data_IF_735233127429
#
_entry.id   IF_735233127429
#
_cell.length_a   1.000
_cell.length_b   1.000
_cell.length_c   1.000
_cell.angle_alpha   90.00
_cell.angle_beta   90.00
_cell.angle_gamma   90.00
#
_symmetry.space_group_name_H-M   'P 1'
#
loop_
_entity.id
_entity.type
_entity.pdbx_description
1 polymer ?
#
# COMPACT_ATOMS: atom_id res chain seq x y z
N UNK A 1 25.95 -7.40 -44.50
CA UNK A 1 26.36 -6.83 -43.21
C UNK A 1 28.03 -6.92 -44.00
N UNK A 2 28.82 -6.42 -43.59
CA UNK A 2 29.79 -6.17 -44.13
C UNK A 2 30.99 -7.48 -42.80
N UNK A 3 31.36 -8.30 -43.04
CA UNK A 3 32.01 -9.61 -43.26
C UNK A 3 33.21 -9.64 -42.56
N UNK A 4 34.39 -8.51 -42.97
CA UNK A 4 35.57 -8.18 -42.96
C UNK A 4 35.67 -6.41 -42.83
N UNK A 5 37.23 -5.98 -41.95
CA UNK A 5 37.63 -4.87 -42.59
C UNK A 5 37.84 -4.24 -43.64
N UNK A 6 37.60 -4.91 -44.92
CA UNK A 6 37.38 -4.48 -46.62
C UNK A 6 36.39 -4.31 -46.84
N UNK A 7 35.32 -4.58 -45.96
CA UNK A 7 33.59 -4.16 -46.57
C UNK A 7 33.13 -5.32 -47.45
N UNK A 8 33.90 -6.62 -47.33
CA UNK A 8 32.76 -7.60 -48.30
C UNK A 8 31.91 -7.36 -47.85
N UNK A 9 30.58 -7.42 -48.29
CA UNK A 9 28.84 -7.63 -47.74
C UNK A 9 28.69 -9.07 -48.04
N UNK A 10 28.00 -9.53 -47.12
CA UNK A 10 27.19 -10.85 -47.39
C UNK A 10 25.93 -10.99 -46.54
N UNK A 11 25.04 -11.50 -47.11
CA UNK A 11 23.87 -12.25 -46.73
C UNK A 11 24.01 -12.79 -45.56
N UNK A 12 23.04 -12.75 -44.69
CA UNK A 12 22.82 -13.82 -43.30
C UNK A 12 22.70 -14.71 -43.63
N UNK A 13 21.65 -15.20 -44.57
CA UNK A 13 21.75 -16.44 -45.35
C UNK A 13 22.78 -17.43 -45.99
N UNK A 14 23.69 -16.13 -46.39
CA UNK A 14 24.72 -17.28 -47.13
C UNK A 14 26.13 -17.28 -46.47
N UNK A 15 25.92 -16.35 -45.37
CA UNK A 15 26.90 -16.74 -44.53
C UNK A 15 26.34 -17.76 -43.05
N UNK A 16 25.32 -18.47 -43.08
CA UNK A 16 24.83 -18.97 -42.17
C UNK A 16 25.38 -20.73 -43.21
N UNK A 17 24.48 -20.80 -44.38
CA UNK A 17 25.13 -21.71 -45.17
C UNK A 17 26.36 -21.74 -45.47
N UNK A 18 27.54 -20.84 -45.57
CA UNK A 18 28.96 -21.00 -46.10
C UNK A 18 29.70 -21.55 -44.51
N UNK A 19 29.44 -20.56 -43.72
CA UNK A 19 30.35 -20.70 -42.37
C UNK A 19 30.12 -21.82 -41.41
N UNK A 20 28.86 -21.91 -41.21
CA UNK A 20 27.98 -23.04 -40.22
C UNK A 20 27.37 -24.52 -40.94
N UNK A 21 27.42 -23.94 -42.43
CA UNK A 21 27.10 -24.90 -43.04
C UNK A 21 25.35 -25.59 -42.44
N UNK A 22 24.85 -24.37 -42.61
CA UNK A 22 23.23 -24.58 -42.11
C UNK A 22 22.23 -23.49 -42.95
N UNK A 23 21.56 -24.71 -43.81
CA UNK A 23 20.36 -23.89 -44.43
C UNK A 23 19.35 -23.34 -43.88
N UNK A 24 19.16 -22.02 -43.60
CA UNK A 24 18.08 -21.32 -43.11
C UNK A 24 16.62 -21.74 -43.87
N UNK A 25 15.63 -22.37 -43.55
CA UNK A 25 14.42 -22.84 -43.74
C UNK A 25 13.46 -21.09 -43.99
N UNK A 26 13.65 -20.49 -43.34
CA UNK A 26 12.80 -18.87 -43.32
C UNK A 26 13.61 -17.64 -43.52
N UNK A 27 13.80 -17.96 -44.87
CA UNK A 27 15.17 -16.71 -45.13
C UNK A 27 14.12 -15.47 -45.74
N UNK A 28 12.60 -15.63 -45.72
CA UNK A 28 11.91 -14.00 -45.62
C UNK A 28 12.20 -13.32 -44.43
N UNK A 29 12.19 -14.17 -43.05
CA UNK A 29 11.94 -13.55 -41.95
C UNK A 29 13.54 -12.47 -41.44
N UNK A 30 13.01 -11.55 -40.62
CA UNK A 30 13.79 -10.44 -40.15
C UNK A 30 14.70 -11.16 -39.19
N UNK A 31 15.93 -10.56 -39.13
CA UNK A 31 17.12 -11.03 -38.22
C UNK A 31 16.89 -10.23 -37.21
N UNK A 32 17.38 -10.76 -36.26
CA UNK A 32 17.72 -10.06 -34.60
C UNK A 32 18.93 -9.48 -34.43
N UNK A 33 18.79 -8.00 -34.43
CA UNK A 33 19.69 -6.99 -34.20
C UNK A 33 20.31 -7.62 -32.87
N UNK A 34 21.54 -7.60 -32.44
CA UNK A 34 22.04 -7.53 -31.42
C UNK A 34 23.55 -6.64 -31.14
N UNK A 35 24.22 -6.73 -30.15
CA UNK A 35 25.30 -5.36 -30.17
C UNK A 35 25.04 -4.01 -30.36
N UNK A 36 25.86 -3.23 -30.37
CA UNK A 36 25.31 -1.33 -30.67
C UNK A 36 25.70 -1.47 -32.21
N UNK A 37 24.45 0.05 -32.48
CA UNK A 37 24.18 -0.04 -33.53
C UNK A 37 25.69 0.64 -34.47
N UNK A 38 26.88 0.92 -33.68
CA UNK A 38 28.36 1.03 -34.48
C UNK A 38 28.76 -0.35 -35.34
N UNK A 39 28.23 -1.55 -34.47
CA UNK A 39 28.90 -2.80 -34.33
C UNK A 39 27.50 -3.74 -34.52
N UNK A 40 26.84 -3.95 -35.20
CA UNK A 40 25.37 -4.75 -35.65
C UNK A 40 26.01 -6.02 -35.98
N UNK A 41 24.98 -6.98 -34.95
CA UNK A 41 25.27 -8.48 -35.30
C UNK A 41 23.74 -8.58 -35.40
N UNK A 42 23.87 -9.58 -36.64
CA UNK A 42 22.34 -9.92 -36.50
C UNK A 42 22.17 -11.79 -37.03
N UNK A 43 21.54 -12.07 -35.97
CA UNK A 43 20.70 -13.36 -35.96
C UNK A 43 19.90 -13.62 -36.60
N UNK A 44 19.27 -14.92 -37.45
CA UNK A 44 18.47 -15.66 -38.02
C UNK A 44 17.86 -15.71 -36.57
N UNK A 45 16.22 -15.38 -36.64
CA UNK A 45 15.29 -16.16 -35.72
C UNK A 45 15.39 -17.43 -35.29
N UNK A 46 15.43 -18.20 -36.63
CA UNK A 46 15.55 -19.56 -36.50
C UNK A 46 16.44 -20.01 -35.58
N UNK A 47 17.30 -19.08 -35.89
CA UNK A 47 18.81 -19.93 -35.33
C UNK A 47 18.77 -19.66 -33.34
N UNK A 48 17.72 -18.53 -33.04
CA UNK A 48 17.61 -18.30 -31.56
C UNK A 48 16.65 -18.88 -30.77
N UNK A 49 17.34 -19.20 -29.51
CA UNK A 49 16.18 -19.54 -28.24
C UNK A 49 16.15 -18.43 -27.52
N UNK A 50 14.95 -18.27 -26.79
CA UNK A 50 14.89 -17.42 -25.27
C UNK A 50 15.49 -18.54 -24.58
N UNK A 51 15.83 -17.34 -23.78
CA UNK A 51 17.42 -18.03 -22.51
C UNK A 51 16.38 -18.20 -21.11
N UNK A 52 15.90 -19.41 -20.77
CA UNK A 52 15.35 -19.55 -19.76
C UNK A 52 15.72 -18.13 -18.24
N UNK A 53 14.67 -18.56 -17.40
CA UNK A 53 14.88 -17.50 -16.04
C UNK A 53 14.91 -15.74 -16.55
N UNK A 54 14.35 -15.45 -17.51
CA UNK A 54 14.17 -14.24 -17.61
C UNK A 54 12.83 -13.40 -16.91
N UNK A 55 13.06 -13.01 -16.52
CA UNK A 55 11.54 -11.91 -16.14
C UNK A 55 10.95 -10.89 -17.21
N UNK A 56 9.73 -11.22 -16.98
CA UNK A 56 8.56 -10.74 -17.87
C UNK A 56 8.30 -9.19 -16.79
N UNK A 57 9.08 -7.74 -17.70
CA UNK A 57 8.92 -6.74 -17.45
C UNK A 57 7.70 -6.06 -17.42
N UNK A 58 6.83 -6.30 -18.67
CA UNK A 58 5.92 -5.06 -19.47
C UNK A 58 4.39 -6.09 -19.01
N UNK A 59 3.26 -5.07 -18.79
CA UNK A 59 2.14 -5.33 -18.16
C UNK A 59 1.32 -6.63 -19.02
N UNK A 60 1.09 -7.42 -18.22
CA UNK A 60 0.47 -8.30 -18.53
C UNK A 60 -1.26 -8.22 -19.36
N UNK A 61 -1.95 -8.60 -20.57
CA UNK A 61 -2.86 -8.90 -20.76
C UNK A 61 -3.95 -9.15 -19.86
N UNK A 62 -4.99 -8.97 -20.01
CA UNK A 62 -6.52 -9.40 -19.02
C UNK A 62 -6.77 -11.21 -19.20
N UNK A 63 -6.60 -11.55 -20.09
CA UNK A 63 -6.24 -13.05 -20.05
C UNK A 63 -5.02 -13.49 -19.65
N UNK A 64 -3.74 -13.13 -19.53
CA UNK A 64 -2.64 -13.55 -18.89
C UNK A 64 -2.74 -13.10 -17.33
N UNK A 65 -3.67 -11.89 -16.73
CA UNK A 65 -3.72 -11.61 -15.47
C UNK A 65 -4.55 -12.56 -15.31
N UNK A 66 -5.99 -13.01 -15.40
CA UNK A 66 -7.02 -13.96 -14.98
C UNK A 66 -5.90 -15.27 -14.65
N UNK A 67 -5.35 -16.25 -15.97
CA UNK A 67 -4.87 -16.95 -15.53
C UNK A 67 -3.32 -17.11 -14.51
N UNK A 68 -2.68 -16.33 -13.98
CA UNK A 68 -1.99 -15.80 -13.32
C UNK A 68 -3.02 -15.68 -11.73
N UNK A 69 -3.67 -15.10 -11.67
CA UNK A 69 -4.87 -14.76 -10.62
C UNK A 69 -5.48 -16.30 -10.47
N UNK A 70 -6.26 -17.33 -11.47
CA UNK A 70 -6.60 -18.63 -11.47
C UNK A 70 -5.36 -19.36 -10.52
N UNK A 71 -4.50 -19.44 -11.39
CA UNK A 71 -2.72 -20.60 -10.78
C UNK A 71 -2.53 -19.73 -9.71
N UNK A 72 -2.19 -18.56 -8.42
CA UNK A 72 -1.79 -18.30 -7.44
C UNK A 72 -3.28 -18.31 -6.48
N UNK A 73 -4.28 -18.50 -6.62
CA UNK A 73 -5.11 -17.79 -5.69
C UNK A 73 -5.72 -19.34 -5.03
N UNK A 74 -4.76 -20.25 -4.31
CA UNK A 74 -4.47 -21.19 -3.35
C UNK A 74 -5.19 -20.69 -1.93
N UNK A 75 -6.29 -21.71 -1.90
CA UNK A 75 -6.78 -21.63 -0.40
C UNK A 75 -5.44 -21.95 0.60
N UNK A 76 -5.99 -21.55 1.77
CA UNK A 76 -5.07 -21.38 2.68
C UNK A 76 -4.42 -23.00 3.26
N UNK A 77 -5.14 -24.33 3.49
CA UNK A 77 -4.41 -25.42 3.48
C UNK A 77 -3.49 -25.68 1.89
N UNK A 78 -4.06 -25.35 1.22
CA UNK A 78 -3.58 -25.83 -0.42
C UNK A 78 -2.04 -25.09 -0.52
N UNK A 79 -1.97 -23.84 0.19
CA UNK A 79 -0.81 -22.68 0.09
C UNK A 79 0.02 -23.01 1.02
N UNK A 80 -0.35 -23.89 2.17
CA UNK A 80 0.35 -24.16 3.77
C UNK A 80 1.27 -25.90 3.48
N UNK A 81 0.49 -26.44 2.34
CA UNK A 81 0.71 -27.80 1.59
C UNK A 81 1.79 -27.02 0.77
N UNK A 82 1.70 -26.29 -0.47
CA UNK A 82 3.01 -26.10 -1.19
C UNK A 82 3.88 -25.12 -0.54
N UNK A 83 3.57 -24.19 0.46
CA UNK A 83 4.96 -24.16 1.28
C UNK A 83 5.78 -25.11 1.83
N UNK A 84 5.25 -26.33 2.48
CA UNK A 84 6.02 -27.43 3.45
C UNK A 84 6.72 -28.24 2.21
N UNK A 85 5.73 -28.62 1.24
CA UNK A 85 6.53 -29.37 -0.07
C UNK A 85 7.83 -28.12 -0.65
N UNK A 86 7.75 -27.07 -0.61
CA UNK A 86 8.77 -26.20 -1.75
C UNK A 86 10.35 -26.46 -0.53
N UNK A 87 9.95 -25.98 1.06
CA UNK A 87 10.64 -26.24 2.06
C UNK A 87 11.60 -27.95 2.01
N UNK A 88 10.73 -28.57 1.73
CA UNK A 88 11.18 -30.18 1.90
C UNK A 88 11.97 -30.05 0.78
N UNK A 89 11.92 -29.69 -0.74
CA UNK A 89 12.33 -29.86 -1.86
C UNK A 89 13.71 -29.29 -1.90
N UNK A 90 13.58 -28.42 -1.45
CA UNK A 90 14.96 -27.17 -1.21
C UNK A 90 16.23 -27.75 -0.46
N UNK A 91 15.18 -28.58 0.68
CA UNK A 91 16.66 -29.30 1.56
C UNK A 91 17.26 -27.71 2.10
N UNK A 92 16.91 -26.89 2.96
CA UNK A 92 17.50 -25.80 3.52
C UNK A 92 18.06 -26.22 4.50
N UNK A 93 18.19 -27.48 5.59
CA UNK A 93 18.90 -27.81 6.40
C UNK A 93 20.11 -28.65 5.89
N UNK A 94 20.11 -29.67 4.34
CA UNK A 94 21.32 -29.70 4.10
C UNK A 94 22.10 -28.93 3.10
N UNK A 95 21.83 -27.51 3.39
CA UNK A 95 22.49 -26.73 2.43
C UNK A 95 23.98 -26.39 3.78
N UNK A 96 25.18 -26.31 2.54
CA UNK A 96 26.49 -26.66 2.71
C UNK A 96 26.71 -25.39 3.66
N UNK A 97 26.75 -24.02 3.05
CA UNK A 97 26.92 -22.65 3.45
C UNK A 97 26.15 -22.27 4.86
N UNK A 98 24.77 -22.71 4.70
CA UNK A 98 24.36 -22.54 6.38
C UNK A 98 24.86 -23.27 7.10
N UNK A 99 25.12 -24.31 7.01
CA UNK A 99 26.09 -25.61 8.18
C UNK A 99 27.34 -24.98 8.52
N UNK A 100 28.11 -24.64 7.06
CA UNK A 100 29.52 -24.11 7.69
C UNK A 100 29.46 -22.59 8.97
N UNK A 101 28.72 -21.95 8.55
CA UNK A 101 28.01 -20.93 9.71
C UNK A 101 27.10 -21.03 10.80
N UNK A 102 26.98 -22.95 11.00
CA UNK A 102 26.59 -23.16 12.57
C UNK A 102 25.02 -22.78 12.27
N UNK A 103 24.12 -22.66 10.69
CA UNK A 103 22.62 -22.38 10.83
C UNK A 103 21.76 -23.49 10.51
N UNK A 104 21.18 -24.22 11.56
CA UNK A 104 20.47 -24.84 11.31
C UNK A 104 18.63 -24.36 11.24
N UNK A 105 18.03 -25.15 9.68
CA UNK A 105 16.58 -24.07 9.50
C UNK A 105 15.75 -25.58 9.82
N UNK A 106 15.04 -25.04 10.68
CA UNK A 106 13.55 -26.03 10.65
C UNK A 106 12.63 -26.16 9.75
N UNK A 107 12.42 -27.14 9.43
CA UNK A 107 11.59 -27.06 8.44
C UNK A 107 9.86 -27.24 8.33
N UNK A 108 9.74 -27.15 9.71
CA UNK A 108 8.14 -26.96 10.04
C UNK A 108 8.07 -25.57 10.01
N UNK A 109 6.82 -25.57 10.09
CA UNK A 109 5.95 -23.73 10.18
C UNK A 109 6.23 -24.01 11.64
N UNK A 110 6.49 -22.41 11.63
CA UNK A 110 6.29 -21.93 13.05
C UNK A 110 5.03 -21.60 13.72
N UNK A 111 4.75 -22.95 15.13
CA UNK A 111 3.04 -22.15 16.10
C UNK A 111 3.68 -21.04 16.54
N UNK A 112 2.12 -20.21 16.48
CA UNK A 112 2.46 -19.13 17.23
C UNK A 112 1.01 -19.11 17.84
N UNK A 113 1.03 -17.73 19.24
CA UNK A 113 -0.37 -17.68 19.88
C UNK A 113 -0.54 -16.52 19.35
N UNK A 114 -1.93 -16.83 19.23
CA UNK A 114 -2.98 -15.91 18.48
C UNK A 114 -4.39 -16.15 19.38
N UNK A 115 -4.56 -14.03 19.46
CA UNK A 115 -5.87 -14.32 19.99
C UNK A 115 -6.66 -13.17 18.92
N UNK A 116 -8.28 -13.60 19.14
CA UNK A 116 -9.40 -12.85 18.08
C UNK A 116 -9.45 -12.33 19.08
N UNK A 117 -9.78 -10.77 18.62
CA UNK A 117 -10.27 -10.19 18.89
C UNK A 117 -12.00 -10.11 18.54
N UNK A 118 -12.85 -9.69 19.73
CA UNK A 118 -14.40 -9.25 19.15
C UNK A 118 -14.86 -8.20 18.63
N UNK A 119 -15.08 -8.72 17.67
CA UNK A 119 -16.35 -7.24 16.65
C UNK A 119 -17.04 -5.91 17.61
N UNK A 120 -16.53 -4.94 17.27
CA UNK A 120 -17.46 -4.26 17.85
C UNK A 120 -18.65 -4.08 17.20
N UNK A 121 -20.20 -3.36 18.41
CA UNK A 121 -21.19 -2.72 18.09
C UNK A 121 -21.50 -2.07 17.21
N UNK A 122 -21.70 -2.19 16.37
CA UNK A 122 -22.27 -0.87 15.17
C UNK A 122 -23.57 -0.40 15.73
N UNK A 123 -23.68 1.01 15.38
CA UNK A 123 -24.84 1.51 15.79
C UNK A 123 -24.96 2.45 14.45
N UNK A 124 -26.81 2.62 13.73
CA UNK A 124 -27.07 3.27 12.90
C UNK A 124 -27.96 4.27 13.41
N UNK A 125 -28.84 4.89 12.48
CA UNK A 125 -29.64 6.00 12.80
C UNK A 125 -30.71 5.49 13.65
N UNK A 126 -31.36 6.50 14.64
CA UNK A 126 -32.18 6.21 15.72
C UNK A 126 -33.15 5.87 14.92
N UNK A 127 -33.94 6.24 13.42
CA UNK A 127 -34.81 6.32 12.76
C UNK A 127 -34.97 4.77 12.30
N UNK A 128 -33.85 4.17 12.50
CA UNK A 128 -33.77 2.27 11.50
C UNK A 128 -34.74 1.62 12.41
N UNK A 129 -35.02 0.50 12.15
CA UNK A 129 -35.87 -0.23 12.73
C UNK A 129 -34.86 -0.95 14.12
N UNK A 130 -33.61 -1.44 13.33
CA UNK A 130 -32.57 -1.77 13.74
C UNK A 130 -31.62 -0.59 14.53
N UNK A 131 -31.31 -0.16 14.95
CA UNK A 131 -30.25 0.82 15.70
C UNK A 131 -29.10 0.15 15.34
N UNK A 132 -28.59 -1.07 16.45
CA UNK A 132 -27.61 -1.73 16.29
C UNK A 132 -27.78 -3.23 15.59
N UNK A 133 -26.35 -3.57 15.35
CA UNK A 133 -25.59 -4.53 14.65
C UNK A 133 -24.39 -5.20 15.16
N UNK A 134 -24.26 -6.56 15.61
CA UNK A 134 -23.11 -7.30 15.98
C UNK A 134 -22.98 -7.71 14.62
N UNK A 135 -21.56 -7.53 13.87
CA UNK A 135 -20.84 -8.06 12.99
C UNK A 135 -20.64 -9.43 13.43
N UNK A 136 -21.00 -10.66 11.93
CA UNK A 136 -20.67 -12.36 12.16
C UNK A 136 -19.53 -12.45 11.19
N UNK A 137 -18.52 -12.75 11.45
CA UNK A 137 -17.70 -13.06 10.74
C UNK A 137 -16.85 -11.90 9.95
N UNK A 138 -16.81 -10.79 10.29
CA UNK A 138 -16.42 -9.63 9.37
C UNK A 138 -17.36 -9.29 8.82
N UNK A 139 -18.53 -9.48 8.68
CA UNK A 139 -20.04 -9.16 7.45
C UNK A 139 -21.31 -8.50 8.31
N UNK A 140 -21.61 -7.66 7.99
CA UNK A 140 -23.41 -7.54 8.32
C UNK A 140 -23.93 -6.87 7.06
N UNK A 141 -25.10 -6.21 7.41
CA UNK A 141 -26.31 -5.77 6.29
C UNK A 141 -26.68 -5.01 6.32
N UNK A 142 -27.52 -4.02 5.83
CA UNK A 142 -28.09 -2.73 5.78
C UNK A 142 -30.10 -3.01 5.85
N UNK A 143 -30.22 -4.24 6.25
CA UNK A 143 -31.36 -4.89 6.04
C UNK A 143 -32.15 -4.10 7.19
N UNK A 144 -33.20 -2.95 7.28
CA UNK A 144 -33.65 -2.56 8.55
C UNK A 144 -33.17 -1.72 9.21
N UNK A 145 -31.86 -0.93 8.59
CA UNK A 145 -31.12 -0.11 9.14
C UNK A 145 -31.23 1.39 8.08
N UNK A 146 -31.76 2.37 8.79
CA UNK A 146 -31.44 4.16 8.24
C UNK A 146 -30.33 4.77 8.49
N UNK A 147 -30.00 5.27 7.08
CA UNK A 147 -28.51 6.66 7.16
C UNK A 147 -27.56 6.56 7.74
N UNK A 148 -26.66 7.01 7.12
CA UNK A 148 -25.59 7.29 7.94
C UNK A 148 -24.59 5.70 7.54
N UNK A 149 -23.11 6.17 7.77
CA UNK A 149 -22.15 4.79 7.50
C UNK A 149 -22.30 4.51 9.03
N UNK A 150 -22.16 3.15 9.88
CA UNK A 150 -22.03 2.81 10.82
C UNK A 150 -21.48 3.51 11.45
N UNK A 151 -21.42 4.00 12.99
CA UNK A 151 -20.71 4.62 14.19
C UNK A 151 -20.80 3.67 15.43
N UNK A 152 -19.28 3.88 15.54
CA UNK A 152 -19.45 2.94 16.69
C UNK A 152 -20.17 3.79 17.89
N UNK A 153 -20.95 2.40 18.61
CA UNK A 153 -21.75 2.89 19.67
C UNK A 153 -21.83 1.97 20.56
N UNK A 154 -21.50 2.42 22.01
CA UNK A 154 -22.11 2.34 23.36
C UNK A 154 -22.10 0.26 23.76
N UNK A 155 -20.67 -0.22 23.00
CA UNK A 155 -20.43 -1.37 23.56
C UNK A 155 -18.96 -0.61 24.35
N UNK A 156 -18.86 0.03 25.13
CA UNK A 156 -17.71 0.79 25.36
C UNK A 156 -17.24 0.63 27.14
N UNK A 157 -18.50 -0.23 27.69
CA UNK A 157 -18.90 -0.05 29.48
C UNK A 157 -18.22 -1.01 29.66
N UNK A 158 -17.85 -2.08 28.92
CA UNK A 158 -17.35 -3.42 29.90
C UNK A 158 -15.46 -4.33 29.45
N UNK A 159 -15.30 -3.57 28.04
CA UNK A 159 -13.61 -4.10 28.02
C UNK A 159 -13.13 -3.10 26.93
N UNK A 160 -13.42 -1.75 27.04
CA UNK A 160 -12.74 -0.96 25.91
C UNK A 160 -12.91 -0.50 24.51
N UNK A 161 -12.54 0.71 23.74
CA UNK A 161 -11.38 1.60 24.25
C UNK A 161 -11.72 2.99 25.23
N UNK A 162 -11.58 3.12 26.13
CA UNK A 162 -11.92 4.09 26.55
C UNK A 162 -10.85 5.25 26.73
N UNK A 163 -9.99 5.16 26.04
CA UNK A 163 -8.97 5.90 25.33
C UNK A 163 -9.39 7.53 24.47
N UNK A 164 -10.49 7.16 23.40
CA UNK A 164 -10.39 8.26 22.41
C UNK A 164 -12.09 9.35 22.78
N UNK A 165 -12.27 8.85 23.59
CA UNK A 165 -13.92 9.34 23.77
C UNK A 165 -14.08 10.58 24.68
N UNK A 166 -12.90 10.74 26.02
CA UNK A 166 -12.67 11.62 26.58
C UNK A 166 -11.97 12.76 26.15
N UNK A 167 -10.67 12.70 24.91
CA UNK A 167 -10.00 13.66 24.43
C UNK A 167 -10.10 13.53 23.25
N UNK A 168 -10.32 14.82 23.12
CA UNK A 168 -10.18 15.38 21.58
C UNK A 168 -9.87 14.70 20.43
N UNK A 169 -9.82 13.61 20.07
CA UNK A 169 -8.56 12.68 19.39
C UNK A 169 -8.92 12.75 17.52
N UNK A 170 -7.82 13.18 16.58
CA UNK A 170 -8.01 13.75 15.22
C UNK A 170 -6.65 12.19 15.02
N UNK A 171 -7.86 11.65 14.11
CA UNK A 171 -6.71 10.37 13.38
C UNK A 171 -6.58 10.91 11.72
N UNK A 172 -5.29 10.35 11.38
CA UNK A 172 -5.23 10.33 10.03
C UNK A 172 -4.69 9.16 9.56
N UNK A 173 -4.68 9.32 8.48
CA UNK A 173 -4.16 8.26 7.07
C UNK A 173 -3.23 8.98 6.74
N UNK A 174 -2.02 8.73 5.89
CA UNK A 174 -1.35 9.09 4.88
C UNK A 174 -1.00 7.56 3.99
N UNK A 175 -0.72 7.55 2.83
CA UNK A 175 -0.41 7.22 1.86
C UNK A 175 0.74 7.39 0.34
N UNK A 176 1.20 6.99 0.16
CA UNK A 176 1.93 7.40 -1.40
C UNK A 176 2.06 6.49 -2.61
N UNK A 177 1.25 6.79 -3.41
CA UNK A 177 1.51 5.82 -4.65
C UNK A 177 2.45 6.49 -5.71
N UNK A 178 3.65 5.56 -6.14
CA UNK A 178 4.40 5.78 -7.31
C UNK A 178 3.62 5.61 -8.44
N UNK A 179 4.25 5.64 -9.94
CA UNK A 179 4.28 5.39 -11.25
C UNK A 179 4.12 3.68 -11.00
N UNK A 180 4.03 3.43 -12.38
CA UNK A 180 4.11 2.10 -12.68
C UNK A 180 5.77 1.64 -12.73
N UNK A 181 6.22 0.73 -13.13
CA UNK A 181 7.49 0.17 -12.99
C UNK A 181 7.78 0.25 -14.83
N UNK A 182 8.65 1.42 -14.76
CA UNK A 182 9.29 1.48 -16.48
C UNK A 182 8.72 3.31 -16.91
N UNK A 183 7.99 4.01 -16.03
CA UNK A 183 7.30 5.01 -15.99
C UNK A 183 8.88 5.93 -15.09
N UNK A 184 9.57 6.67 -15.80
CA UNK A 184 11.03 7.18 -14.95
C UNK A 184 10.56 8.78 -14.88
N UNK A 185 9.84 9.70 -15.39
CA UNK A 185 9.30 10.77 -15.05
C UNK A 185 8.00 11.10 -14.54
N UNK A 186 7.33 10.28 -14.50
CA UNK A 186 6.13 10.55 -13.15
C UNK A 186 6.33 10.82 -11.98
N UNK A 187 5.76 12.02 -11.62
CA UNK A 187 5.57 12.11 -9.85
C UNK A 187 4.86 11.13 -9.36
N UNK A 188 5.25 11.21 -8.05
CA UNK A 188 4.55 10.75 -6.85
C UNK A 188 3.30 11.10 -6.06
N UNK A 189 2.57 10.71 -5.99
CA UNK A 189 1.49 11.17 -4.87
C UNK A 189 1.15 10.60 -3.66
N UNK A 190 0.94 12.06 -2.74
CA UNK A 190 1.25 12.21 -1.60
C UNK A 190 -0.59 12.14 -1.20
N UNK A 191 -1.12 11.38 -0.51
CA UNK A 191 -2.29 11.65 0.02
C UNK A 191 -2.27 11.59 1.93
N UNK A 192 -2.98 12.50 2.52
CA UNK A 192 -3.40 12.52 3.90
C UNK A 192 -4.92 12.62 4.07
N UNK A 193 -5.17 12.11 4.89
CA UNK A 193 -6.56 12.20 5.38
C UNK A 193 -7.02 12.22 6.58
N UNK A 194 -7.96 12.83 7.30
CA UNK A 194 -8.19 13.08 8.70
C UNK A 194 -9.39 13.12 8.80
N UNK A 195 -9.95 11.95 10.06
CA UNK A 195 -11.12 12.32 10.89
C UNK A 195 -12.19 14.04 11.52
N UNK A 196 -13.22 13.64 10.88
CA UNK A 196 -13.63 15.64 10.83
C UNK A 196 -14.76 15.38 12.02
N UNK A 197 -14.94 14.36 12.50
CA UNK A 197 -16.23 14.08 13.14
C UNK A 197 -15.95 13.83 14.81
N UNK A 198 -15.32 13.80 15.38
CA UNK A 198 -15.19 13.60 16.82
C UNK A 198 -16.03 13.84 17.76
N UNK A 199 -16.82 12.80 18.13
CA UNK A 199 -15.98 11.68 18.92
C UNK A 199 -16.52 9.95 17.88
N UNK A 200 -17.76 10.52 16.94
CA UNK A 200 -17.79 9.49 15.92
C UNK A 200 -17.10 8.83 14.63
N UNK A 201 -15.88 9.21 14.58
CA UNK A 201 -15.05 9.24 13.31
C UNK A 201 -15.52 8.31 12.32
N UNK A 202 -16.60 9.09 11.54
CA UNK A 202 -17.57 8.71 10.20
C UNK A 202 -17.08 9.18 9.42
N UNK A 203 -16.27 10.53 9.03
CA UNK A 203 -16.05 11.16 8.37
C UNK A 203 -15.08 12.05 8.30
N UNK A 204 -14.31 12.22 6.69
CA UNK A 204 -13.02 12.16 6.90
C UNK A 204 -12.75 13.70 5.64
N UNK A 205 -11.62 13.86 5.53
CA UNK A 205 -11.58 14.97 4.53
C UNK A 205 -9.81 14.51 4.21
N UNK A 206 -9.78 14.63 2.95
CA UNK A 206 -8.74 14.42 1.98
C UNK A 206 -7.80 15.14 1.44
N UNK A 207 -6.31 15.53 1.64
CA UNK A 207 -5.91 16.51 0.84
C UNK A 207 -4.30 15.57 -0.05
N UNK A 208 -4.20 16.18 -0.86
CA UNK A 208 -3.02 15.73 -2.09
C UNK A 208 -2.06 16.42 -2.63
N UNK A 209 -0.78 15.78 -2.42
CA UNK A 209 0.04 16.17 -3.26
C UNK A 209 1.34 15.89 -4.45
N UNK A 210 1.70 16.26 -5.49
CA UNK A 210 2.29 15.64 -6.19
C UNK A 210 3.46 15.52 -5.45
N UNK A 211 4.49 15.34 -5.38
CA UNK A 211 5.99 15.38 -5.09
C UNK A 211 7.10 14.50 -5.98
N UNK A 212 8.42 14.19 -5.80
CA UNK A 212 9.34 14.01 -6.93
C UNK A 212 8.99 12.41 -7.21
N UNK A 213 9.57 12.12 -8.39
CA UNK A 213 9.55 10.79 -8.60
C UNK A 213 10.05 9.95 -7.52
N UNK A 214 9.58 8.68 -7.32
CA UNK A 214 9.90 8.10 -6.23
C UNK A 214 10.14 7.96 -4.98
N UNK A 215 9.87 9.69 -4.67
CA UNK A 215 9.91 9.96 -2.96
C UNK A 215 9.04 9.47 -2.36
N UNK A 216 9.46 8.70 -1.00
CA UNK A 216 8.34 7.85 0.17
C UNK A 216 8.08 8.74 0.92
N UNK A 217 8.56 9.64 1.28
CA UNK A 217 8.61 11.29 2.13
C UNK A 217 7.89 12.10 1.95
N UNK A 218 6.51 12.01 2.58
CA UNK A 218 5.75 13.27 2.08
C UNK A 218 6.21 14.41 2.49
N UNK A 219 6.88 15.41 1.12
CA UNK A 219 7.26 16.83 1.67
C UNK A 219 6.12 17.54 1.89
N UNK A 220 5.25 17.96 1.44
CA UNK A 220 4.49 18.75 2.01
C UNK A 220 2.85 18.38 3.07
N UNK A 221 3.75 17.73 3.92
CA UNK A 221 3.01 17.81 5.38
C UNK A 221 2.45 18.97 6.21
N UNK A 222 3.71 19.30 6.28
CA UNK A 222 4.22 20.79 6.27
C UNK A 222 5.01 21.74 5.45
N UNK A 223 4.55 22.96 4.99
CA UNK A 223 4.90 23.94 4.34
C UNK A 223 5.12 25.60 4.21
N UNK A 224 6.23 25.86 3.78
CA UNK A 224 6.21 27.11 4.60
C UNK A 224 6.51 27.80 3.09
N UNK A 225 5.34 28.94 2.57
CA UNK A 225 5.57 29.61 1.21
C UNK A 225 6.03 30.85 1.85
N UNK A 226 6.38 31.93 0.83
CA UNK A 226 6.77 33.21 0.78
C UNK A 226 6.08 33.91 0.24
N UNK A 227 4.73 34.71 0.89
CA UNK A 227 3.68 35.71 0.59
C UNK A 227 4.49 36.69 -0.10
N UNK A 228 4.27 37.79 -1.41
CA UNK A 228 4.78 38.96 -1.42
C UNK A 228 4.61 40.05 -0.71
N UNK A 229 3.19 39.50 -0.07
CA UNK A 229 2.19 40.52 0.66
C UNK A 229 1.95 39.78 2.44
N UNK A 230 2.43 39.26 2.35
CA UNK A 230 1.84 38.47 3.96
C UNK A 230 2.94 37.57 4.73
N UNK A 231 4.61 37.41 3.83
CA UNK A 231 5.22 37.59 4.25
C UNK A 231 5.60 35.60 4.15
N UNK A 232 6.25 35.11 5.32
CA UNK A 232 6.25 33.66 5.97
C UNK A 232 4.78 33.63 5.75
N UNK A 233 3.99 32.56 4.93
CA UNK A 233 2.64 31.65 4.96
C UNK A 233 2.88 30.20 5.41
N UNK A 234 2.73 29.31 6.50
CA UNK A 234 2.57 28.63 7.31
C UNK A 234 1.73 27.43 6.30
N UNK A 235 1.61 26.69 5.91
CA UNK A 235 0.61 26.02 4.84
C UNK A 235 1.36 24.10 5.12
N UNK A 236 0.65 23.10 4.45
CA UNK A 236 0.55 22.02 4.41
C UNK A 236 -0.33 21.39 4.81
N UNK A 237 -0.49 19.81 4.31
CA UNK A 237 -1.71 18.98 4.45
C UNK A 237 -1.85 18.87 5.91
N UNK A 238 -0.79 18.85 7.22
CA UNK A 238 -1.60 18.62 8.46
C UNK A 238 -2.27 19.88 8.85
N UNK A 239 -1.36 21.03 8.80
CA UNK A 239 -1.87 22.43 9.34
C UNK A 239 -3.68 22.49 8.80
N UNK A 240 -3.87 22.25 7.40
CA UNK A 240 -4.71 22.41 7.13
C UNK A 240 -6.02 21.50 7.46
N UNK A 241 -5.58 20.52 7.98
CA UNK A 241 -6.43 19.24 8.20
C UNK A 241 -6.91 19.54 9.63
N UNK A 242 -6.00 19.99 10.92
CA UNK A 242 -6.21 20.60 11.74
C UNK A 242 -7.42 21.82 11.88
N UNK A 243 -7.00 22.53 11.25
CA UNK A 243 -7.74 23.59 11.24
C UNK A 243 -9.49 23.55 10.61
N UNK A 244 -9.53 22.52 9.63
CA UNK A 244 -10.62 21.91 9.53
C UNK A 244 -11.32 21.03 10.14
N UNK A 245 -10.09 20.44 11.13
CA UNK A 245 -10.77 19.53 12.11
C UNK A 245 -11.84 20.46 13.19
N UNK A 246 -11.11 21.52 13.59
CA UNK A 246 -11.51 22.38 14.67
C UNK A 246 -12.77 23.38 14.19
N UNK A 247 -12.87 23.84 12.92
CA UNK A 247 -13.54 24.69 12.71
C UNK A 247 -15.16 23.38 12.73
N UNK A 248 -15.15 21.88 12.15
CA UNK A 248 -16.18 21.07 12.07
C UNK A 248 -16.51 20.55 13.56
N UNK A 249 -15.45 20.49 15.03
CA UNK A 249 -15.85 20.21 15.79
C UNK A 249 -15.84 21.12 16.68
N UNK A 250 -15.46 22.35 16.80
CA UNK A 250 -15.09 23.06 17.36
C UNK A 250 -14.40 22.67 18.94
N UNK A 251 -13.53 21.97 18.33
CA UNK A 251 -12.35 21.63 19.66
C UNK A 251 -11.32 21.89 18.50
N UNK A 252 -10.20 21.67 19.19
CA UNK A 252 -8.77 21.49 18.84
C UNK A 252 -8.16 19.72 19.20
N UNK A 253 -7.67 18.92 18.47
CA UNK A 253 -7.31 18.01 18.66
C UNK A 253 -6.26 18.13 19.99
N UNK A 254 -6.45 16.93 20.71
CA UNK A 254 -5.26 16.76 22.05
C UNK A 254 -5.01 15.77 21.93
N UNK A 255 -5.24 14.79 21.14
CA UNK A 255 -4.38 14.09 20.99
C UNK A 255 -4.55 13.36 19.18
N UNK A 256 -2.98 13.19 18.82
CA UNK A 256 -3.36 12.52 16.63
C UNK A 256 -2.81 11.09 16.55
N UNK A 257 -3.38 10.62 16.15
CA UNK A 257 -2.88 9.39 15.89
C UNK A 257 -2.59 9.84 14.24
N UNK A 258 -1.33 8.72 13.98
CA UNK A 258 -1.54 8.36 12.41
C UNK A 258 -0.64 7.39 11.49
N UNK A 259 -1.55 7.00 10.89
CA UNK A 259 -1.52 5.48 10.47
C UNK A 259 -0.97 5.73 9.17
N UNK A 260 0.70 5.38 8.85
CA UNK A 260 1.28 5.62 7.31
C UNK A 260 1.23 4.58 6.63
N UNK A 261 0.79 4.25 5.50
CA UNK A 261 0.86 3.14 4.28
C UNK A 261 1.80 3.01 3.84
N UNK A 262 2.52 2.29 3.54
CA UNK A 262 3.36 2.07 1.90
C UNK A 262 4.98 1.98 2.74
N UNK A 263 5.52 1.93 3.81
CA UNK A 263 6.94 2.53 4.58
C UNK A 263 7.03 1.34 4.50
N UNK A 264 8.51 1.19 3.86
CA UNK A 264 9.38 -0.02 4.20
C UNK A 264 10.34 -0.17 4.88
N UNK A 265 10.72 -1.22 5.80
CA UNK A 265 11.68 -0.84 7.46
C UNK A 265 12.79 -0.31 7.29
N UNK A 266 13.61 -0.26 6.17
CA UNK A 266 14.69 0.20 5.92
C UNK A 266 14.40 2.02 5.65
N UNK A 267 13.38 1.91 6.05
CA UNK A 267 12.73 3.93 5.91
C UNK A 267 12.67 4.10 6.79
N UNK A 268 12.07 3.41 7.82
CA UNK A 268 11.36 3.89 9.25
C UNK A 268 11.93 5.23 9.75
N UNK A 269 12.99 5.33 10.66
CA UNK A 269 13.71 5.83 11.19
C UNK A 269 13.62 7.34 10.26
N UNK A 270 13.62 7.21 8.81
CA UNK A 270 13.77 8.70 8.10
C UNK A 270 12.84 9.43 7.87
N UNK A 271 11.55 7.96 7.95
CA UNK A 271 10.21 8.77 7.52
C UNK A 271 9.64 9.27 8.79
N UNK A 272 10.03 8.42 9.75
CA UNK A 272 9.66 9.01 11.42
C UNK A 272 10.43 10.58 11.41
N UNK A 273 11.39 10.60 11.49
CA UNK A 273 12.33 11.89 11.69
C UNK A 273 12.14 13.42 11.07
N UNK A 274 11.31 12.63 9.67
CA UNK A 274 11.18 13.69 8.71
C UNK A 274 9.31 14.22 8.91
N UNK A 275 8.54 13.22 8.53
CA UNK A 275 7.39 13.15 8.91
C UNK A 275 6.35 14.09 10.30
N UNK A 276 7.41 13.34 11.45
CA UNK A 276 7.01 13.91 12.88
C UNK A 276 7.22 15.36 12.81
N UNK A 277 8.69 15.56 12.69
CA UNK A 277 9.08 16.89 12.30
C UNK A 277 7.97 18.13 11.58
N UNK A 278 7.57 17.68 10.76
CA UNK A 278 6.31 18.50 9.73
C UNK A 278 4.89 18.37 11.01
N UNK A 279 4.88 17.23 11.52
CA UNK A 279 3.51 17.19 12.29
C UNK A 279 4.07 18.14 13.51
N UNK A 280 5.34 18.39 14.14
CA UNK A 280 5.29 19.27 15.25
C UNK A 280 5.05 20.57 14.68
N UNK A 281 6.00 21.09 13.76
CA UNK A 281 5.63 22.20 12.70
C UNK A 281 4.31 22.78 12.95
N UNK A 282 3.69 21.49 11.93
CA UNK A 282 2.38 22.13 11.93
C UNK A 282 1.61 22.66 13.32
N UNK A 283 1.76 21.92 13.87
CA UNK A 283 0.73 22.31 15.39
C UNK A 283 1.20 23.27 15.88
N UNK A 284 2.97 23.62 16.38
CA UNK A 284 3.26 24.91 16.52
C UNK A 284 2.65 26.43 15.89
N UNK A 285 3.02 26.16 14.22
CA UNK A 285 2.21 27.01 13.31
C UNK A 285 0.75 27.69 14.15
N UNK A 286 0.08 27.08 14.65
CA UNK A 286 -1.59 27.14 15.09
C UNK A 286 -1.66 27.80 16.22
N UNK A 287 -0.75 27.42 16.88
CA UNK A 287 -0.81 28.34 18.31
C UNK A 287 0.45 27.98 19.25
N UNK A 288 1.16 29.07 19.61
CA UNK A 288 2.06 28.96 20.54
C UNK A 288 2.25 27.62 21.95
N UNK A 289 3.41 26.97 21.98
CA UNK A 289 2.85 25.41 23.19
C UNK A 289 2.25 24.62 22.69
N UNK A 290 1.14 24.47 21.68
CA UNK A 290 0.32 23.55 21.13
C UNK A 290 1.00 22.40 20.31
N UNK A 291 1.21 21.43 21.06
CA UNK A 291 2.17 20.50 21.25
C UNK A 291 1.24 18.96 21.48
N UNK A 292 0.46 18.61 20.83
CA UNK A 292 -0.51 17.64 21.43
C UNK A 292 0.46 16.15 20.90
N UNK A 293 0.09 14.90 22.06
CA UNK A 293 0.89 13.74 22.29
C UNK A 293 0.58 12.81 20.84
N UNK A 294 1.81 12.35 19.87
CA UNK A 294 1.48 11.66 18.83
C UNK A 294 1.78 10.06 18.82
N UNK A 295 0.89 9.01 18.58
CA UNK A 295 0.98 7.75 18.31
C UNK A 295 1.30 7.56 16.83
N UNK A 296 2.59 7.44 16.45
CA UNK A 296 2.86 7.13 14.78
C UNK A 296 3.24 5.73 14.52
N UNK A 297 2.03 4.87 13.85
CA UNK A 297 1.86 3.57 13.40
C UNK A 297 2.48 3.54 11.84
N UNK A 298 3.29 2.75 11.27
CA UNK A 298 2.66 2.40 9.95
C UNK A 298 2.34 1.08 9.87
N UNK A 299 1.66 0.95 8.74
CA UNK A 299 0.98 0.11 8.25
C UNK A 299 1.55 -0.24 6.57
N UNK A 300 1.32 -2.08 6.88
CA UNK A 300 1.90 -2.69 6.29
C UNK A 300 1.31 -3.51 5.88
N UNK A 301 0.87 -3.80 4.33
CA UNK A 301 -0.61 -4.72 3.68
C UNK A 301 0.45 -5.40 2.58
N UNK A 302 1.57 -5.01 2.48
CA UNK A 302 2.40 -5.77 1.31
C UNK A 302 3.98 -6.56 1.81
N UNK A 303 3.69 -7.50 2.46
CA UNK A 303 4.48 -8.84 2.70
C UNK A 303 4.61 -9.85 2.78
N UNK A 304 5.55 -10.71 2.94
CA UNK A 304 5.54 -12.16 2.91
C UNK A 304 4.83 -13.24 3.97
N UNK A 305 4.48 -12.47 5.21
CA UNK A 305 3.70 -13.55 6.31
C UNK A 305 2.70 -13.66 5.68
N UNK A 306 2.46 -15.09 6.53
CA UNK A 306 0.76 -15.69 6.35
C UNK A 306 0.61 -16.65 7.25
N UNK A 307 -0.70 -16.59 7.57
CA UNK A 307 -0.85 -17.13 9.13
C UNK A 307 -2.36 -18.09 8.65
N UNK A 308 -2.10 -19.78 9.26
CA UNK A 308 -2.86 -20.58 9.26
C UNK A 308 -3.43 -21.06 10.49
N UNK A 309 -4.67 -21.85 10.14
CA UNK A 309 -4.98 -22.20 11.71
C UNK A 309 -4.33 -23.17 11.68
N UNK A 310 -4.32 -23.68 12.60
CA UNK A 310 -3.41 -25.08 13.26
C UNK A 310 -4.39 -26.30 12.88
N UNK A 311 -5.86 -26.38 13.15
CA UNK A 311 -6.36 -27.22 12.39
C UNK A 311 -7.44 -27.04 11.56
N UNK A 312 -7.12 -27.01 10.68
CA UNK A 312 -8.09 -26.76 9.14
C UNK A 312 -9.45 -27.54 9.20
N UNK A 313 -10.77 -26.72 8.95
CA UNK A 313 -11.85 -27.25 9.12
C UNK A 313 -12.89 -26.87 10.67
N UNK A 314 -12.22 -26.39 11.83
CA UNK A 314 -12.53 -25.93 12.63
C UNK A 314 -13.44 -24.49 12.66
N UNK A 315 -14.47 -24.76 12.74
CA UNK A 315 -15.65 -23.74 12.64
C UNK A 315 -15.57 -22.67 13.61
N UNK A 316 -14.41 -22.86 14.42
CA UNK A 316 -14.31 -21.83 15.21
C UNK A 316 -12.79 -21.42 15.51
N UNK A 317 -12.03 -21.41 14.43
CA UNK A 317 -10.47 -21.21 14.40
C UNK A 317 -10.94 -20.55 12.98
N UNK A 318 -11.56 -21.07 11.66
CA UNK A 318 -11.47 -21.00 10.52
C UNK A 318 -12.61 -19.64 9.92
N UNK A 319 -12.64 -19.37 9.16
CA UNK A 319 -13.79 -18.57 8.34
C UNK A 319 -14.24 -19.98 7.25
N UNK A 320 -15.43 -19.60 6.42
CA UNK A 320 -16.28 -20.01 5.48
C UNK A 320 -15.27 -20.22 4.10
N UNK A 321 -14.20 -19.75 4.39
CA UNK A 321 -12.82 -19.86 3.04
C UNK A 321 -11.72 -20.87 3.11
N UNK A 322 -11.87 -20.93 4.50
CA UNK A 322 -10.29 -21.72 5.50
C UNK A 322 -9.61 -20.93 6.35
N UNK A 323 -9.78 -19.47 5.79
CA UNK A 323 -8.64 -18.90 6.53
C UNK A 323 -8.63 -18.41 8.33
N UNK A 324 -7.39 -18.05 8.84
CA UNK A 324 -7.94 -17.71 9.87
C UNK A 324 -9.82 -16.43 10.15
N UNK A 325 -9.86 -16.18 11.83
CA UNK A 325 -11.01 -15.58 11.58
C UNK A 325 -10.58 -14.12 11.41
N UNK A 326 -11.07 -13.11 11.27
CA UNK A 326 -11.55 -12.05 11.60
C UNK A 326 -10.90 -11.43 12.85
N UNK A 327 -10.28 -10.40 12.90
CA UNK A 327 -10.14 -9.92 14.31
C UNK A 327 -8.65 -10.87 15.15
N UNK A 328 -8.35 -12.15 14.44
CA UNK A 328 -6.64 -12.28 14.43
C UNK A 328 -5.92 -11.92 14.73
N UNK A 329 -4.86 -11.70 15.96
CA UNK A 329 -4.14 -10.55 16.24
C UNK A 329 -2.78 -11.87 16.90
N UNK A 330 -1.71 -11.68 16.01
CA UNK A 330 -0.30 -12.16 17.04
C UNK A 330 0.70 -10.85 17.09
N UNK A 331 0.87 -11.02 18.05
CA UNK A 331 1.84 -9.66 18.82
C UNK A 331 3.33 -10.41 19.81
N UNK A 332 3.31 -11.50 19.21
CA UNK A 332 4.46 -12.68 20.01
C UNK A 332 5.17 -13.38 19.05
N UNK A 333 6.35 -14.07 19.07
CA UNK A 333 7.03 -15.20 18.86
C UNK A 333 7.60 -14.31 17.33
N UNK A 334 6.94 -14.11 16.60
CA UNK A 334 7.30 -13.39 15.16
C UNK A 334 7.44 -11.96 15.06
N UNK A 335 7.13 -11.14 15.82
CA UNK A 335 6.89 -10.02 15.78
C UNK A 335 8.36 -9.28 16.12
N UNK A 336 8.59 -8.07 16.41
CA UNK A 336 10.18 -7.43 16.81
C UNK A 336 10.57 -8.02 18.32
N UNK A 337 11.53 -8.53 18.47
CA UNK A 337 12.15 -8.50 20.06
C UNK A 337 11.80 -8.04 21.05
N UNK A 338 11.93 -6.46 20.58
CA UNK A 338 12.07 -5.17 21.04
C UNK A 338 11.21 -4.10 20.93
N UNK A 339 10.47 -3.93 20.02
CA UNK A 339 9.71 -2.76 19.51
C UNK A 339 8.06 -3.37 19.38
N UNK A 340 7.55 -2.02 19.54
CA UNK A 340 5.86 -2.71 19.29
C UNK A 340 5.49 -2.68 18.09
N UNK A 341 5.37 -4.03 17.69
CA UNK A 341 4.62 -4.14 16.45
C UNK A 341 3.45 -5.10 16.39
N UNK A 342 2.72 -5.92 15.55
CA UNK A 342 1.53 -6.78 15.80
C UNK A 342 0.85 -7.28 14.50
N UNK A 343 0.85 -8.20 14.00
CA UNK A 343 -0.26 -8.70 12.35
C UNK A 343 -1.33 -8.66 13.08
N UNK A 344 -2.56 -8.19 12.34
CA UNK A 344 -4.01 -8.01 12.44
C UNK A 344 -4.57 -8.40 11.25
N UNK A 345 -5.14 -9.66 11.11
CA UNK A 345 -5.91 -10.37 9.93
C UNK A 345 -7.74 -9.49 10.59
N UNK A 346 -7.74 -8.58 10.03
CA UNK A 346 -9.39 -7.91 10.85
C UNK A 346 -10.13 -7.86 9.45
N UNK A 347 -10.04 -8.90 8.61
CA UNK A 347 -10.96 -9.44 7.59
C UNK A 347 -11.11 -10.99 7.35
N UNK A 348 -12.51 -11.48 6.91
CA UNK A 348 -12.55 -12.54 6.48
C UNK A 348 -12.31 -12.99 4.54
N UNK A 349 -11.62 -14.15 5.12
CA UNK A 349 -11.26 -14.61 3.77
C UNK A 349 -12.09 -14.56 2.59
N UNK A 350 -12.38 -14.18 1.37
CA UNK A 350 -13.43 -14.31 0.53
C UNK A 350 -12.81 -15.59 -0.70
N UNK A 351 -11.07 -14.84 -0.96
CA UNK A 351 -10.68 -16.29 -1.79
C UNK A 351 -8.94 -15.71 -1.75
N UNK A 352 -8.44 -17.64 -1.97
CA UNK A 352 -7.04 -17.56 -1.39
C UNK A 352 -7.35 -17.31 -0.15
N UNK A 353 -5.57 -17.16 0.21
CA UNK A 353 -5.19 -16.89 1.41
C UNK A 353 -5.07 -15.67 2.15
N UNK A 354 -6.29 -15.47 3.46
CA UNK A 354 -5.91 -13.67 3.86
C UNK A 354 -4.08 -13.40 4.08
N UNK A 355 -4.04 -12.49 3.97
CA UNK A 355 -2.83 -11.49 4.31
C UNK A 355 -3.06 -10.82 5.23
N UNK A 356 -2.67 -11.14 6.74
CA UNK A 356 -2.67 -10.05 7.80
C UNK A 356 -2.27 -8.59 7.65
N UNK A 357 -2.91 -7.64 7.97
CA UNK A 357 -1.96 -6.57 7.76
C UNK A 357 -0.83 -6.41 8.94
N UNK A 358 0.22 -5.94 8.87
CA UNK A 358 1.33 -5.80 9.98
C UNK A 358 1.22 -4.35 10.51
N UNK A 359 1.01 -3.86 11.56
CA UNK A 359 0.96 -2.62 11.89
C UNK A 359 2.34 -2.41 13.08
N UNK A 360 3.10 -1.37 12.89
CA UNK A 360 4.31 -1.18 13.29
C UNK A 360 4.28 0.55 14.26
N UNK A 361 4.34 0.23 15.31
CA UNK A 361 4.69 1.38 15.78
C UNK A 361 5.63 2.23 16.22
N UNK A 362 6.46 3.32 15.28
CA UNK A 362 7.45 3.57 15.36
C UNK A 362 7.62 5.07 16.95
N UNK A 363 6.93 5.38 17.33
CA UNK A 363 7.00 6.45 17.86
C UNK A 363 5.01 6.85 18.71
N UNK A 364 5.56 6.44 19.95
CA UNK A 364 3.90 6.60 21.22
C UNK A 364 4.19 7.36 22.15
N UNK A 365 3.49 8.46 22.16
CA UNK A 365 3.43 9.32 23.37
C UNK A 365 2.36 9.64 24.00
N UNK A 366 1.06 8.40 23.47
CA UNK A 366 0.04 8.78 24.40
C UNK A 366 -0.04 7.69 25.04
N UNK A 367 1.07 6.70 24.82
CA UNK A 367 1.27 5.01 25.83
C UNK A 367 0.13 4.36 25.84
N UNK A 368 -0.06 4.30 24.47
CA UNK A 368 -0.91 2.94 24.58
C UNK A 368 -0.41 1.70 24.99
N UNK A 369 -1.42 0.79 25.66
CA UNK A 369 -1.00 -0.68 25.82
C UNK A 369 -1.55 -1.03 24.24
N UNK A 370 -0.70 -2.84 24.60
CA UNK A 370 -0.77 -3.24 23.14
C UNK A 370 -2.04 -3.31 23.14
N UNK A 371 -3.11 -4.16 23.38
CA UNK A 371 -4.40 -4.29 24.05
C UNK A 371 -5.77 -3.42 23.55
N UNK A 372 -5.11 -1.89 23.67
CA UNK A 372 -5.64 -0.67 23.28
C UNK A 372 -5.67 -0.44 21.76
N UNK A 373 -4.28 -0.68 21.39
CA UNK A 373 -4.24 -0.13 20.02
C UNK A 373 -4.90 -1.26 19.25
N UNK A 374 -4.55 -2.14 19.46
CA UNK A 374 -4.76 -3.42 18.80
C UNK A 374 -6.11 -3.11 18.80
N UNK A 375 -6.48 -3.15 19.78
CA UNK A 375 -8.31 -3.28 19.62
C UNK A 375 -8.73 -1.72 19.22
N UNK A 376 -8.07 -0.82 19.09
CA UNK A 376 -8.26 0.06 18.62
C UNK A 376 -8.40 0.30 17.01
N UNK A 377 -7.00 -0.24 16.47
CA UNK A 377 -7.10 -0.38 14.76
C UNK A 377 -8.21 -1.41 14.45
N UNK A 378 -8.38 -2.68 15.34
CA UNK A 378 -9.38 -3.19 14.70
C UNK A 378 -10.79 -3.29 14.74
N UNK A 379 -10.99 -2.33 15.34
CA UNK A 379 -12.57 -1.17 15.72
C UNK A 379 -12.41 -0.58 14.61
N UNK A 380 -11.68 -0.13 14.20
CA UNK A 380 -11.55 1.17 12.79
C UNK A 380 -11.47 0.76 11.85
N UNK A 381 -11.35 -0.64 11.50
CA UNK A 381 -11.65 -1.15 10.42
C UNK A 381 -12.71 -1.73 10.14
N UNK A 382 -14.18 -1.44 11.17
CA UNK A 382 -15.13 -1.64 10.55
C UNK A 382 -16.29 0.11 10.33
N UNK A 383 -15.17 1.12 10.27
CA UNK A 383 -16.08 2.47 9.99
C UNK A 383 -16.12 2.74 8.75
N UNK A 384 -15.45 1.57 7.49
CA UNK A 384 -15.22 1.77 6.20
C UNK A 384 -16.36 2.11 5.86
N UNK A 385 -16.91 3.19 5.15
CA UNK A 385 -18.11 3.90 4.43
C UNK A 385 -18.71 3.05 3.18
N UNK A 386 -17.46 2.44 2.21
CA UNK A 386 -17.98 2.01 1.14
C UNK A 386 -18.60 0.49 0.83
N UNK A 387 -18.84 -0.02 2.00
CA UNK A 387 -19.24 -1.51 2.36
C UNK A 387 -19.35 -1.71 3.64
N UNK A 388 -20.73 -3.00 3.65
CA UNK A 388 -21.34 -3.47 5.08
C UNK A 388 -19.89 -4.76 5.60
N UNK A 389 -19.11 -4.53 5.47
CA UNK A 389 -17.95 -5.46 5.86
C UNK A 389 -16.18 -4.84 6.69
N UNK A 390 -16.07 -5.93 7.43
CA UNK A 390 -14.66 -5.19 8.29
C UNK A 390 -13.49 -5.00 6.59
N UNK A 391 -12.93 -4.29 6.28
CA UNK A 391 -12.07 -3.86 5.65
C UNK A 391 -10.08 -4.50 6.23
N UNK A 392 -9.19 -4.80 5.71
CA UNK A 392 -7.97 -5.50 5.91
C UNK A 392 -7.20 -4.25 6.01
N UNK A 393 -7.50 -2.94 5.94
CA UNK A 393 -6.80 -2.50 6.46
C UNK A 393 -7.44 -1.00 7.43
N UNK A 394 -6.86 -0.39 7.67
CA UNK A 394 -7.40 0.63 9.05
C UNK A 394 -8.21 1.97 8.16
N UNK A 395 -9.21 2.33 8.20
CA UNK A 395 -9.89 3.13 7.27
C UNK A 395 -9.18 4.33 6.67
N UNK A 396 -8.74 5.22 7.73
CA UNK A 396 -7.97 6.64 7.54
C UNK A 396 -6.60 6.14 6.61
N UNK A 397 -5.83 4.89 6.46
CA UNK A 397 -4.69 4.52 5.49
C UNK A 397 -5.80 3.94 4.06
N UNK A 398 -6.40 3.35 4.27
CA UNK A 398 -7.32 2.76 3.24
C UNK A 398 -7.92 4.60 2.53
N UNK A 399 -8.35 5.13 3.14
CA UNK A 399 -8.98 6.51 2.65
C UNK A 399 -8.07 7.22 2.06
N UNK A 400 -6.59 6.94 2.55
CA UNK A 400 -5.47 8.04 1.59
C UNK A 400 -4.91 7.38 0.75
N UNK A 401 -5.08 5.89 0.25
CA UNK A 401 -4.87 5.05 -1.21
C UNK A 401 -5.84 5.68 -1.81
N UNK A 402 -7.13 5.66 -1.51
CA UNK A 402 -8.14 5.82 -2.61
C UNK A 402 -7.96 7.08 -2.64
N UNK A 403 -7.64 8.32 -2.52
CA UNK A 403 -7.69 9.40 -2.33
C UNK A 403 -6.19 9.85 -3.65
N UNK A 404 -4.85 9.33 -3.06
CA UNK A 404 -3.77 9.13 -4.27
C UNK A 404 -3.83 8.98 -5.48
N UNK A 405 -4.65 7.77 -5.14
CA UNK A 405 -5.58 6.77 -6.83
C UNK A 405 -6.42 8.07 -7.66
N UNK A 406 -7.22 8.30 -7.03
CA UNK A 406 -8.56 8.68 -7.75
C UNK A 406 -7.70 10.17 -8.55
N UNK A 407 -6.95 10.56 -7.59
CA UNK A 407 -6.14 12.32 -8.43
C UNK A 407 -4.91 10.98 -9.12
N UNK A 408 -4.81 10.41 -9.17
CA UNK A 408 -3.37 10.22 -10.39
C UNK A 408 -4.60 9.72 -11.69
N UNK A 409 -5.76 9.15 -11.42
CA UNK A 409 -6.40 8.92 -12.53
C UNK A 409 -6.67 10.07 -13.41
N UNK A 410 -7.05 10.94 -12.83
CA UNK A 410 -7.54 12.51 -13.06
C UNK A 410 -5.85 13.25 -14.01
N UNK A 411 -4.86 12.96 -13.41
CA UNK A 411 -3.19 13.49 -14.15
C UNK A 411 -3.46 12.58 -15.36
N UNK A 412 -3.36 11.53 -15.09
CA UNK A 412 -2.65 10.08 -16.58
C UNK A 412 -4.35 10.62 -17.54
N UNK A 413 -5.76 10.59 -17.52
CA UNK A 413 -6.91 11.31 -18.23
C UNK A 413 -6.31 12.50 -19.19
N UNK A 414 -5.79 13.32 -18.58
CA UNK A 414 -5.40 14.70 -19.43
C UNK A 414 -4.13 14.24 -20.06
N UNK A 415 -3.39 13.17 -19.75
CA UNK A 415 -1.95 12.54 -20.80
C UNK A 415 -2.86 11.74 -22.14
N UNK A 416 -3.97 11.23 -22.06
CA UNK A 416 -4.49 10.75 -23.00
C UNK A 416 -5.43 11.92 -23.89
N UNK A 417 -5.55 12.96 -23.60
CA UNK A 417 -5.98 13.74 -24.41
C UNK A 417 -5.60 15.03 -24.72
N UNK A 418 -3.76 15.11 -24.43
CA UNK A 418 -3.30 15.53 -24.71
C UNK A 418 -2.09 15.57 -25.83
N UNK A 419 -2.52 15.67 -27.07
CA UNK A 419 -2.39 15.48 -28.16
C UNK A 419 -1.29 14.43 -28.86
N UNK A 420 -1.69 13.75 -29.41
CA UNK A 420 -0.81 13.06 -30.64
C UNK A 420 -0.54 13.88 -31.54
N UNK A 421 0.74 13.68 -31.69
CA UNK A 421 1.66 14.62 -32.60
C UNK A 421 2.39 13.63 -33.49
N UNK A 422 2.39 13.44 -34.77
CA UNK A 422 3.05 12.55 -35.68
C UNK A 422 4.28 12.42 -35.86
N UNK A 423 4.84 11.09 -36.12
CA UNK A 423 6.22 11.67 -35.52
C UNK A 423 7.32 12.81 -36.67
N UNK A 424 8.63 12.72 -35.96
CA UNK A 424 9.49 13.26 -36.25
C UNK A 424 11.38 12.13 -35.91
N UNK A 425 11.75 11.50 -36.87
CA UNK A 425 12.65 10.81 -36.25
C UNK A 425 13.85 11.48 -35.67
N UNK A 426 14.75 10.42 -35.10
CA UNK A 426 15.79 10.44 -34.48
C UNK A 426 16.37 11.43 -34.11
N UNK A 427 16.51 12.13 -32.84
CA UNK A 427 17.53 12.69 -32.47
C UNK A 427 18.12 12.12 -30.74
N UNK A 428 18.72 11.61 -30.36
CA UNK A 428 19.32 11.16 -28.86
C UNK A 428 18.83 12.49 -28.08
N UNK A 429 18.20 12.02 -27.19
CA UNK A 429 17.61 13.25 -25.51
C UNK A 429 18.99 13.40 -24.66
N UNK A 430 19.41 14.69 -25.63
CA UNK A 430 20.72 14.92 -24.53
C UNK A 430 19.82 15.30 -22.88
N UNK A 431 20.59 14.30 -22.29
CA UNK A 431 19.89 14.39 -21.01
C UNK A 431 20.20 16.11 -20.26
N UNK A 432 19.24 16.50 -20.08
CA UNK A 432 19.58 18.18 -19.39
C UNK A 432 19.64 17.77 -18.04
N UNK A 433 20.42 17.71 -17.43
CA UNK A 433 20.51 18.05 -15.66
C UNK A 433 19.95 18.89 -15.51
N UNK A 434 18.85 18.59 -14.67
CA UNK A 434 17.63 19.89 -14.64
C UNK A 434 16.58 18.90 -14.01
N UNK A 435 16.78 19.91 -12.46
CA UNK A 435 15.45 19.36 -11.55
C UNK A 435 14.15 19.12 -12.43
N UNK A 436 13.66 17.47 -12.45
CA UNK A 436 12.02 16.93 -13.15
C UNK A 436 11.52 17.87 -12.47
N UNK A 437 10.67 18.73 -13.16
CA UNK A 437 9.69 19.70 -12.27
C UNK A 437 8.58 19.25 -12.27
N UNK A 438 8.57 18.96 -10.31
CA UNK A 438 6.69 18.71 -10.36
C UNK A 438 5.63 19.36 -10.86
N UNK A 439 4.89 18.47 -10.99
CA UNK A 439 3.92 18.95 -12.19
C UNK A 439 2.86 19.31 -11.45
N UNK A 440 2.48 20.34 -10.92
CA UNK A 440 1.60 20.66 -9.74
C UNK A 440 0.00 20.02 -10.24
N UNK A 441 -0.90 19.48 -9.15
CA UNK A 441 -2.02 18.52 -9.08
C UNK A 441 -3.32 19.63 -9.84
N UNK A 442 -4.39 19.48 -10.11
CA UNK A 442 -5.56 20.16 -10.62
C UNK A 442 -5.40 20.52 -8.93
N UNK A 443 -6.13 21.63 -8.78
CA UNK A 443 -7.36 22.42 -7.48
C UNK A 443 -8.26 21.66 -7.52
N UNK A 444 -8.43 20.64 -6.33
CA UNK A 444 -10.00 20.59 -5.91
C UNK A 444 -10.38 21.74 -5.88
N UNK A 445 -11.94 21.36 -6.45
CA UNK A 445 -12.90 22.76 -5.83
C UNK A 445 -13.18 22.88 -4.59
N UNK A 446 -13.63 23.80 -4.27
CA UNK A 446 -13.72 24.53 -2.28
C UNK A 446 -15.06 23.44 -2.15
N UNK A 447 -16.06 23.55 -2.96
CA UNK A 447 -17.27 22.54 -2.45
C UNK A 447 -17.01 20.86 -2.60
N UNK A 448 -15.70 20.46 -3.02
CA UNK A 448 -15.36 18.98 -3.33
C UNK A 448 -14.10 18.68 -2.01
N UNK A 449 -13.52 20.01 -1.44
CA UNK A 449 -12.65 19.63 -0.22
C UNK A 449 -12.72 19.23 0.76
N UNK A 450 -14.11 19.47 1.10
CA UNK A 450 -14.61 19.06 2.56
C UNK A 450 -15.34 17.51 2.60
N UNK A 451 -15.61 17.26 1.12
CA UNK A 451 -16.45 15.67 1.20
C UNK A 451 -15.28 14.78 1.09
N UNK A 452 -15.60 13.53 1.07
CA UNK A 452 -14.84 12.27 0.86
C UNK A 452 -14.90 12.28 -0.54
N UNK A 453 -14.77 12.93 -1.40
CA UNK A 453 -14.93 12.96 -2.81
C UNK A 453 -14.58 11.70 -3.34
N UNK A 454 -13.32 11.02 -2.76
CA UNK A 454 -12.35 9.63 -2.98
C UNK A 454 -12.97 8.14 -2.65
N UNK A 455 -14.66 8.38 -2.52
CA UNK A 455 -15.47 7.43 -1.67
C UNK A 455 -16.72 7.09 -2.64
#
# INVERSE_FOLDING_TARGET
FPVDERGTRMSVVQYFMQRYKYNLQYTSWPCLQSGSDARPVYLPMEACKIVEGQRYSKKLNDKQVTNILRATCQRPQQREQSIREMVLHNKYAEDKFAQEFGINVCSDLVSVPARVLPPPMLRYHDSGKEKTCVPSVGQWNMINKVGRPPSIEKAFTRFGVPALKNIPTIIFGADVTHPPPGEDSASSVAAVVASMDWPEITKYSGLVSAQPHRQEIIENLFSVTKDPQRGNVNGGMIRELLIAFRRKTGRRPERILFYRDGVSEGQFSHVLLHEMDAIRKACASLEEGYMPPVTFVVVQKRHHTRLFPEVHGRRDMTDKSGNILPGTVVDLMICHPTEFDFYLCSHAGIQGTSRPTHYHVLYDENHFTADALQSLTNNLCYTYARCTRVVSVVPPAYYAHLAAFCVRYYVEGDRSNGGSTPGSSGQAAIAREGPVEVRQLPKIKDNVKDVMFYC
#
